data_IF_769749554199
#
_entry.id   IF_769749554199
#
_cell.length_a   1.000
_cell.length_b   1.000
_cell.length_c   1.000
_cell.angle_alpha   90.00
_cell.angle_beta   90.00
_cell.angle_gamma   90.00
#
_symmetry.space_group_name_H-M   'P 1'
#
loop_
_entity.id
_entity.type
_entity.pdbx_description
1 polymer ?
#
# COMPACT_ATOMS: atom_id res chain seq x y z
N UNK A 1 -10.96 -3.05 -19.21
CA UNK A 1 -10.01 -3.38 -17.97
C UNK A 1 -9.48 -4.73 -18.36
N UNK A 2 -8.02 -5.18 -17.68
CA UNK A 2 -7.57 -6.22 -17.85
C UNK A 2 -8.00 -7.42 -16.95
N UNK A 3 -7.83 -9.08 -16.70
CA UNK A 3 -8.02 -9.41 -15.88
C UNK A 3 -7.63 -9.43 -14.61
N UNK A 4 -6.94 -8.60 -14.28
CA UNK A 4 -6.33 -7.93 -12.66
C UNK A 4 -6.98 -6.68 -12.20
N UNK A 5 -8.21 -6.44 -12.96
CA UNK A 5 -9.16 -5.15 -12.65
C UNK A 5 -8.35 -3.97 -13.03
N UNK A 6 -7.47 -3.88 -13.40
CA UNK A 6 -6.37 -2.23 -13.77
C UNK A 6 -7.02 -1.34 -14.85
N UNK A 7 -7.16 -0.79 -15.40
CA UNK A 7 -7.91 0.39 -16.56
C UNK A 7 -6.61 -0.05 -17.45
N UNK A 8 -7.09 -0.66 -18.70
CA UNK A 8 -5.94 -0.85 -19.86
C UNK A 8 -6.34 0.65 -20.81
N UNK A 9 -7.71 0.58 -21.05
CA UNK A 9 -8.12 1.87 -22.16
C UNK A 9 -9.36 2.97 -21.40
N UNK A 10 -9.60 4.04 -21.80
CA UNK A 10 -10.93 4.89 -21.71
C UNK A 10 -11.07 5.32 -23.06
N UNK A 11 -12.51 5.51 -22.92
CA UNK A 11 -12.79 7.03 -24.04
C UNK A 11 -14.06 7.91 -23.44
N UNK A 12 -13.95 8.43 -23.56
CA UNK A 12 -14.69 9.48 -22.82
C UNK A 12 -15.12 10.43 -24.54
N UNK A 13 -16.10 11.24 -24.23
CA UNK A 13 -16.56 12.43 -25.10
C UNK A 13 -16.67 13.58 -24.34
N UNK A 14 -15.76 14.85 -24.92
CA UNK A 14 -15.10 16.20 -24.12
C UNK A 14 -16.07 16.95 -25.00
N UNK A 15 -16.72 17.56 -25.21
CA UNK A 15 -17.35 18.89 -25.97
C UNK A 15 -17.39 18.58 -27.48
N UNK A 16 -18.06 17.74 -27.15
CA UNK A 16 -17.98 16.53 -28.71
C UNK A 16 -17.08 15.64 -29.65
N UNK A 17 -15.79 15.86 -28.67
CA UNK A 17 -14.57 15.29 -29.11
C UNK A 17 -14.33 14.23 -28.63
N UNK A 18 -13.78 13.43 -29.34
CA UNK A 18 -13.61 11.65 -28.81
C UNK A 18 -12.65 11.74 -28.39
N UNK A 19 -12.12 11.32 -27.29
CA UNK A 19 -10.89 11.24 -26.73
C UNK A 19 -10.67 10.20 -26.34
N UNK A 20 -9.75 9.15 -26.89
CA UNK A 20 -9.16 7.92 -26.07
C UNK A 20 -8.07 7.79 -25.66
N UNK A 21 -7.82 7.24 -24.76
CA UNK A 21 -6.65 6.95 -23.61
C UNK A 21 -5.85 5.43 -23.60
N UNK A 22 -4.95 5.66 -23.84
CA UNK A 22 -4.59 3.60 -23.42
C UNK A 22 -3.30 3.54 -21.85
N UNK A 23 -3.77 2.68 -21.19
CA UNK A 23 -2.93 2.72 -19.75
C UNK A 23 -2.26 1.46 -19.83
N UNK A 24 -0.66 2.01 -19.37
CA UNK A 24 0.64 0.60 -19.41
C UNK A 24 0.43 0.77 -17.63
N UNK A 25 0.74 -0.75 -17.52
CA UNK A 25 0.81 -0.67 -15.42
C UNK A 25 2.27 -1.50 -15.21
N UNK A 26 2.97 -1.17 -14.03
CA UNK A 26 4.06 -1.65 -14.04
C UNK A 26 3.55 -2.71 -11.88
N UNK A 27 3.21 -3.67 -12.00
CA UNK A 27 2.30 -3.92 -10.82
C UNK A 27 0.91 -3.38 -10.96
N UNK A 28 0.60 -3.23 -9.97
CA UNK A 28 -0.47 -1.88 -9.85
C UNK A 28 -0.32 -0.74 -9.73
N UNK A 29 0.97 -0.26 -10.39
CA UNK A 29 1.40 1.53 -10.29
C UNK A 29 0.97 1.59 -11.74
N UNK A 30 0.07 2.36 -11.99
CA UNK A 30 -0.03 3.55 -13.48
C UNK A 30 1.61 3.69 -14.02
N UNK A 31 2.08 2.70 -15.04
CA UNK A 31 3.46 3.14 -15.55
C UNK A 31 3.30 4.44 -16.73
N UNK A 32 2.28 4.30 -17.41
CA UNK A 32 2.01 5.05 -18.64
C UNK A 32 0.51 5.95 -19.49
N UNK A 33 0.36 6.77 -19.80
CA UNK A 33 -0.63 6.79 -20.67
C UNK A 33 -0.35 7.54 -22.02
N UNK A 34 -1.46 6.72 -22.82
CA UNK A 34 -0.88 7.07 -24.36
C UNK A 34 -2.34 7.59 -25.18
N UNK A 35 -2.06 8.78 -25.91
CA UNK A 35 -3.40 9.32 -26.76
C UNK A 35 -2.73 8.71 -28.14
N UNK A 36 -3.13 8.87 -29.13
CA UNK A 36 -2.58 9.62 -30.37
C UNK A 36 -1.78 10.32 -30.51
N UNK A 37 -0.47 9.54 -31.13
CA UNK A 37 0.47 10.54 -31.29
C UNK A 37 1.55 11.24 -29.52
N UNK A 38 0.96 10.96 -28.74
CA UNK A 38 1.66 11.30 -28.06
C UNK A 38 1.65 10.31 -26.53
N UNK A 39 3.07 10.27 -25.48
CA UNK A 39 2.11 9.69 -24.50
C UNK A 39 2.83 9.92 -23.17
N UNK A 40 2.82 9.53 -22.36
CA UNK A 40 3.49 10.30 -20.71
C UNK A 40 3.83 9.15 -19.97
N UNK A 41 4.97 9.34 -19.61
CA UNK A 41 5.61 7.45 -18.52
C UNK A 41 5.79 8.51 -17.58
N UNK A 42 5.47 8.07 -16.58
CA UNK A 42 5.47 7.92 -15.11
C UNK A 42 6.62 7.31 -14.19
N UNK A 43 7.32 8.00 -13.41
CA UNK A 43 8.43 7.69 -13.07
C UNK A 43 7.90 7.77 -11.68
N UNK A 44 8.29 6.96 -10.54
CA UNK A 44 8.23 6.86 -8.72
C UNK A 44 9.09 6.51 -8.43
N UNK A 45 8.86 7.41 -6.72
CA UNK A 45 10.06 6.70 -6.19
C UNK A 45 10.12 5.01 -5.68
N UNK A 46 11.15 4.70 -5.19
CA UNK A 46 11.06 3.25 -5.24
C UNK A 46 9.94 2.51 -3.87
N UNK A 47 9.36 2.03 -4.67
CA UNK A 47 8.29 1.32 -3.38
C UNK A 47 7.33 1.86 -3.07
N UNK A 48 7.29 2.99 -3.62
CA UNK A 48 6.10 3.97 -3.37
C UNK A 48 4.93 4.30 -5.08
N UNK A 49 4.17 4.58 -4.63
CA UNK A 49 3.00 5.53 -5.58
C UNK A 49 3.35 6.75 -5.63
N UNK A 50 4.41 7.62 -4.54
CA UNK A 50 4.68 8.97 -5.47
C UNK A 50 5.46 9.13 -6.25
N UNK A 51 4.99 10.10 -6.77
CA UNK A 51 5.32 10.28 -8.63
C UNK A 51 6.84 11.33 -8.17
N UNK A 52 7.88 10.87 -8.87
CA UNK A 52 8.99 11.48 -9.20
C UNK A 52 8.93 12.36 -10.34
N UNK A 53 8.94 11.82 -11.40
CA UNK A 53 9.26 12.53 -12.40
C UNK A 53 8.12 12.07 -13.74
N UNK A 54 7.75 12.65 -14.57
CA UNK A 54 7.76 12.43 -15.92
C UNK A 54 8.05 12.50 -17.07
N UNK A 55 8.01 11.72 -17.97
CA UNK A 55 8.87 11.78 -19.50
C UNK A 55 7.37 12.10 -20.39
N UNK A 56 7.50 13.16 -21.27
CA UNK A 56 6.26 13.22 -22.64
C UNK A 56 6.81 12.98 -23.46
N UNK A 57 6.61 11.85 -24.53
CA UNK A 57 6.93 11.72 -25.77
C UNK A 57 5.97 12.43 -26.98
N UNK A 58 6.34 13.47 -27.23
CA UNK A 58 5.13 13.41 -28.80
C UNK A 58 5.54 13.01 -30.03
N UNK A 59 4.92 12.85 -31.37
CA UNK A 59 5.50 11.70 -32.70
C UNK A 59 6.49 13.68 -33.42
N UNK A 60 7.58 13.34 -33.53
CA UNK A 60 8.40 13.97 -34.01
C UNK A 60 9.03 15.41 -32.98
N UNK A 61 8.49 14.85 -31.92
CA UNK A 61 9.39 16.23 -30.63
C UNK A 61 10.29 15.15 -29.98
N UNK A 62 11.47 16.05 -29.25
CA UNK A 62 11.90 15.82 -28.28
C UNK A 62 11.40 15.13 -26.96
N UNK A 63 11.87 14.48 -26.28
CA UNK A 63 11.43 14.23 -24.78
C UNK A 63 11.67 15.43 -24.21
N UNK A 64 10.24 15.84 -23.25
CA UNK A 64 10.35 16.64 -22.59
C UNK A 64 10.47 15.86 -20.85
N UNK A 65 11.35 16.12 -19.82
CA UNK A 65 11.33 15.63 -18.67
C UNK A 65 10.43 16.99 -17.90
N UNK A 66 9.71 16.11 -16.86
CA UNK A 66 9.03 17.01 -15.98
C UNK A 66 9.25 16.37 -14.46
N UNK A 67 9.68 17.19 -13.26
CA UNK A 67 9.36 16.74 -12.02
C UNK A 67 8.65 17.33 -11.15
N UNK A 68 8.46 16.17 -10.38
CA UNK A 68 7.08 16.19 -9.36
C UNK A 68 7.59 17.21 -8.08
N UNK A 69 7.04 17.86 -7.28
CA UNK A 69 7.09 18.35 -6.13
C UNK A 69 5.88 18.00 -5.00
N UNK A 70 5.92 17.01 -4.36
CA UNK A 70 4.92 16.52 -3.44
C UNK A 70 4.82 16.97 -2.30
N UNK A 71 3.92 17.24 -1.96
CA UNK A 71 3.43 17.29 -0.17
C UNK A 71 3.84 16.04 0.62
N UNK A 72 3.83 15.76 2.39
CA UNK A 72 4.19 14.91 2.86
C UNK A 72 3.08 13.82 2.94
N UNK A 73 2.64 12.96 1.82
CA UNK A 73 1.72 11.96 1.30
C UNK A 73 2.05 11.78 -0.36
N UNK A 74 2.88 12.87 -0.87
CA UNK A 74 3.10 12.09 -2.20
C UNK A 74 2.00 12.87 -3.05
N UNK A 75 1.70 13.49 -2.43
CA UNK A 75 0.69 14.83 -3.71
C UNK A 75 1.46 15.56 -4.06
N UNK A 76 1.04 15.39 -5.92
CA UNK A 76 1.68 16.36 -6.41
C UNK A 76 1.48 17.67 -5.92
N UNK A 77 2.30 18.72 -5.96
CA UNK A 77 1.58 20.07 -5.67
C UNK A 77 2.04 21.34 -6.54
N UNK A 78 3.64 20.82 -7.23
CA UNK A 78 3.64 21.49 -8.48
C UNK A 78 4.63 20.42 -9.15
N UNK A 79 5.05 20.53 -10.15
CA UNK A 79 5.50 20.19 -11.50
C UNK A 79 6.53 21.13 -12.20
N UNK A 80 7.79 20.90 -12.29
CA UNK A 80 8.74 21.58 -13.05
C UNK A 80 9.61 20.92 -14.14
N UNK A 81 9.60 21.87 -14.79
CA UNK A 81 10.56 21.43 -16.57
C UNK A 81 11.87 21.14 -16.21
N UNK A 82 12.68 20.80 -17.57
CA UNK A 82 14.19 20.54 -17.42
C UNK A 82 14.77 22.07 -16.95
N UNK A 83 14.47 23.39 -17.01
CA UNK A 83 14.88 24.54 -16.55
C UNK A 83 14.60 24.96 -15.13
N UNK A 84 13.67 24.44 -14.77
CA UNK A 84 13.11 24.53 -13.10
C UNK A 84 11.85 25.18 -13.18
N UNK A 85 11.50 25.93 -14.37
CA UNK A 85 10.03 26.70 -14.53
C UNK A 85 8.71 25.74 -14.23
N UNK A 86 7.88 26.81 -13.02
CA UNK A 86 6.98 26.07 -12.78
C UNK A 86 5.71 25.64 -14.12
N UNK A 87 5.24 24.91 -14.39
CA UNK A 87 4.66 24.75 -15.47
C UNK A 87 3.26 23.91 -15.25
N UNK A 88 3.49 23.61 -13.83
CA UNK A 88 1.98 23.16 -13.64
C UNK A 88 1.54 23.03 -11.67
N UNK A 89 0.98 23.74 -11.12
CA UNK A 89 0.72 23.74 -9.82
C UNK A 89 -0.60 23.88 -9.05
N UNK A 90 -1.04 22.81 -8.14
CA UNK A 90 -2.17 22.91 -8.27
C UNK A 90 -2.46 23.24 -6.11
N UNK A 91 -3.62 23.81 -5.60
CA UNK A 91 -3.83 23.63 -3.72
C UNK A 91 -5.11 22.66 -4.11
N UNK A 92 -5.03 22.30 -3.16
CA UNK A 92 -6.15 21.32 -2.47
C UNK A 92 -6.78 21.42 -1.30
N UNK A 93 -7.76 21.16 -1.32
CA UNK A 93 -8.73 20.90 0.07
C UNK A 93 -8.39 19.71 0.69
N UNK A 94 -8.42 19.66 2.20
CA UNK A 94 -8.09 18.12 3.00
C UNK A 94 -8.53 16.81 2.49
N UNK A 95 -9.70 16.68 1.24
CA UNK A 95 -9.97 15.45 1.02
C UNK A 95 -9.47 15.42 -0.87
N UNK A 96 -8.33 16.07 -0.90
CA UNK A 96 -7.87 15.67 -2.41
C UNK A 96 -8.69 16.62 -3.39
N UNK A 97 -9.75 17.41 -3.34
CA UNK A 97 -10.53 18.18 -4.33
C UNK A 97 -9.29 19.46 -4.62
N UNK A 98 -9.52 19.58 -5.75
CA UNK A 98 -8.36 21.18 -6.07
C UNK A 98 -8.96 22.26 -5.69
N UNK A 99 -8.66 23.14 -5.06
CA UNK A 99 -9.40 23.80 -4.44
C UNK A 99 -8.63 25.50 -5.63
N UNK A 100 -7.82 25.41 -5.95
CA UNK A 100 -7.29 26.43 -7.23
C UNK A 100 -5.94 25.50 -8.10
N UNK A 101 -5.90 25.99 -9.13
CA UNK A 101 -4.80 25.68 -10.06
C UNK A 101 -4.21 26.78 -10.60
N UNK A 102 -3.33 27.22 -9.82
CA UNK A 102 -2.35 27.82 -9.64
C UNK A 102 -1.78 28.35 -11.17
N UNK A 103 -1.23 27.22 -11.72
CA UNK A 103 -0.15 26.91 -13.24
C UNK A 103 -1.24 25.89 -14.16
N UNK A 104 -1.27 25.84 -14.94
CA UNK A 104 -1.49 24.77 -16.02
C UNK A 104 -1.42 24.98 -17.64
N UNK A 105 -0.09 25.20 -17.86
CA UNK A 105 0.60 24.98 -19.02
C UNK A 105 0.83 23.53 -19.79
N UNK A 106 0.82 22.45 -18.75
CA UNK A 106 0.25 21.40 -19.09
C UNK A 106 -0.07 20.78 -18.30
N UNK A 107 -0.79 19.43 -19.27
CA UNK A 107 -1.87 18.86 -18.11
C UNK A 107 -1.12 17.95 -17.22
N UNK A 108 -2.05 17.39 -16.11
CA UNK A 108 -1.55 17.08 -15.21
C UNK A 108 -2.49 16.07 -14.55
N UNK A 109 -2.71 14.67 -14.35
CA UNK A 109 -3.84 14.28 -13.85
C UNK A 109 -3.39 13.25 -12.64
N UNK A 110 -2.46 13.17 -12.01
CA UNK A 110 -1.48 12.20 -10.88
C UNK A 110 -2.28 13.50 -9.53
N UNK A 111 -3.00 12.51 -8.72
CA UNK A 111 -3.80 12.81 -7.32
C UNK A 111 -3.68 12.52 -6.39
N UNK A 112 -3.70 12.33 -5.33
CA UNK A 112 -3.50 11.37 -4.01
C UNK A 112 -2.98 10.22 -4.57
N UNK A 113 -1.75 9.38 -3.79
CA UNK A 113 -0.90 8.50 -4.33
C UNK A 113 -1.69 7.51 -5.25
N UNK A 114 -1.44 6.76 -6.43
CA UNK A 114 -2.53 5.71 -7.21
C UNK A 114 -3.61 6.68 -7.70
N UNK A 115 -3.76 7.84 -7.60
CA UNK A 115 -5.70 8.39 -8.10
C UNK A 115 -5.07 8.96 -9.36
N UNK A 116 -5.62 8.75 -10.56
CA UNK A 116 -5.80 9.55 -12.17
C UNK A 116 -7.14 10.10 -11.95
N UNK A 117 -7.15 11.59 -12.13
CA UNK A 117 -8.32 12.51 -12.65
C UNK A 117 -8.98 12.32 -13.73
N UNK A 118 -9.64 11.79 -13.89
CA UNK A 118 -10.75 11.65 -15.26
C UNK A 118 -11.48 13.28 -15.28
N UNK A 119 -11.03 13.99 -16.12
CA UNK A 119 -11.81 15.37 -16.41
C UNK A 119 -13.22 15.24 -17.09
N UNK A 120 -13.67 14.07 -17.54
CA UNK A 120 -14.74 13.93 -18.23
C UNK A 120 -15.98 13.21 -16.91
N UNK A 121 -15.87 12.85 -15.89
CA UNK A 121 -16.61 12.63 -14.64
C UNK A 121 -16.21 13.21 -13.44
N UNK A 122 -15.10 14.11 -13.08
CA UNK A 122 -14.28 14.85 -12.24
C UNK A 122 -14.12 14.20 -11.38
N UNK A 123 -14.31 12.50 -11.55
CA UNK A 123 -13.86 11.13 -10.41
C UNK A 123 -12.48 11.21 -10.46
N UNK A 124 -12.06 11.08 -9.48
CA UNK A 124 -10.61 10.06 -9.18
C UNK A 124 -10.49 8.98 -9.42
N UNK A 125 -10.33 8.00 -11.02
CA UNK A 125 -10.15 6.49 -11.00
C UNK A 125 -8.92 6.30 -9.57
N UNK A 126 -9.11 5.17 -8.91
CA UNK A 126 -8.00 4.98 -8.35
C UNK A 126 -7.91 3.39 -7.90
N UNK A 127 -7.46 2.50 -8.99
CA UNK A 127 -7.64 1.13 -9.38
C UNK A 127 -8.54 0.47 -9.38
N UNK A 128 -9.31 0.04 -8.13
CA UNK A 128 -10.70 -0.53 -8.56
C UNK A 128 -11.57 -0.13 -7.84
N UNK A 129 -11.80 1.27 -7.45
CA UNK A 129 -12.84 2.63 -7.59
C UNK A 129 -13.01 4.11 -7.64
N UNK A 130 -13.75 4.53 -7.78
CA UNK A 130 -13.87 5.88 -8.12
C UNK A 130 -14.29 6.33 -6.68
N UNK A 131 -13.52 7.36 -7.51
CA UNK A 131 -13.21 8.38 -5.41
C UNK A 131 -13.78 9.78 -6.05
N UNK A 132 -14.76 9.99 -5.43
CA UNK A 132 -15.43 11.42 -5.55
C UNK A 132 -14.10 12.65 -4.53
N UNK A 133 -13.45 13.24 -5.03
CA UNK A 133 -12.57 13.99 -3.68
C UNK A 133 -13.56 15.61 -3.73
N UNK A 134 -14.91 15.45 -3.72
CA UNK A 134 -15.88 16.41 -3.13
C UNK A 134 -16.71 15.88 -1.86
N UNK A 135 -17.23 14.59 -2.25
CA UNK A 135 -17.62 14.46 -0.79
C UNK A 135 -16.69 13.62 0.36
N UNK A 136 -15.04 13.24 -0.25
CA UNK A 136 -14.24 12.90 0.04
C UNK A 136 -14.40 11.19 0.81
N UNK A 137 -15.19 10.46 -0.90
CA UNK A 137 -15.78 9.16 -0.50
C UNK A 137 -15.84 8.33 -1.84
N UNK A 138 -15.44 7.07 -1.93
CA UNK A 138 -15.87 6.27 -2.70
C UNK A 138 -17.01 6.55 -3.32
N UNK A 139 -17.09 6.29 -4.85
CA UNK A 139 -18.80 6.26 -4.98
C UNK A 139 -19.08 4.89 -5.82
N UNK A 140 -17.87 3.57 -5.52
CA UNK A 140 -18.25 2.35 -5.60
C UNK A 140 -18.03 1.52 -3.95
N UNK A 141 -18.90 0.25 -3.80
CA UNK A 141 -18.81 -0.19 -2.78
C UNK A 141 -17.10 -0.77 -2.85
N UNK A 142 -16.75 -0.95 -1.34
CA UNK A 142 -14.88 -2.01 -1.16
C UNK A 142 -15.42 -3.59 -2.18
N UNK A 143 -14.56 -3.47 -3.24
CA UNK A 143 -14.81 -4.70 -3.60
C UNK A 143 -14.49 -5.74 -2.74
N UNK A 144 -13.53 -5.79 -1.71
CA UNK A 144 -13.28 -6.95 -0.76
C UNK A 144 -14.14 -6.69 0.39
N UNK A 145 -15.59 -5.94 0.31
CA UNK A 145 -16.54 -6.00 1.19
C UNK A 145 -16.18 -5.61 2.53
N UNK A 146 -17.05 -6.68 3.44
CA UNK A 146 -16.49 -6.11 5.01
C UNK A 146 -15.47 -6.37 6.10
N UNK A 147 -14.59 -6.87 4.85
CA UNK A 147 -12.83 -7.01 4.81
C UNK A 147 -12.48 -6.00 4.87
N UNK A 148 -13.08 -4.64 3.85
CA UNK A 148 -12.88 -3.17 4.40
C UNK A 148 -13.49 -2.45 4.93
N UNK A 149 -13.42 -3.07 6.04
CA UNK A 149 -14.33 -2.17 7.10
C UNK A 149 -15.68 -1.86 7.18
N UNK A 150 -16.32 -1.29 8.31
CA UNK A 150 -18.44 -1.30 8.44
C UNK A 150 -18.31 -0.15 7.17
N UNK A 151 -17.70 0.82 6.93
CA UNK A 151 -18.24 1.82 5.75
C UNK A 151 -17.45 1.38 4.01
N UNK A 152 -18.42 0.95 3.65
CA UNK A 152 -17.90 0.70 2.34
C UNK A 152 -17.63 1.77 1.48
N UNK A 153 -17.76 2.85 1.75
CA UNK A 153 -17.60 3.58 0.65
C UNK A 153 -16.08 4.42 0.84
N UNK A 154 -15.70 4.34 2.18
CA UNK A 154 -14.71 5.03 3.23
C UNK A 154 -13.18 5.29 1.71
N UNK A 155 -12.67 6.35 2.28
CA UNK A 155 -11.14 6.30 1.89
C UNK A 155 -10.21 5.84 2.50
N UNK A 156 -10.20 6.47 4.04
CA UNK A 156 -9.40 6.58 4.58
C UNK A 156 -9.58 6.93 6.31
N UNK A 157 -9.28 6.97 6.97
CA UNK A 157 -9.59 7.56 8.95
C UNK A 157 -8.91 8.59 8.35
N UNK A 158 -8.15 9.05 7.70
CA UNK A 158 -7.32 10.83 8.18
C UNK A 158 -6.70 10.36 6.47
N UNK A 159 -7.26 11.85 5.68
CA UNK A 159 -6.67 11.84 4.26
C UNK A 159 -5.32 12.50 4.15
N UNK A 160 -4.91 13.42 5.37
CA UNK A 160 -3.46 14.45 5.36
C UNK A 160 -2.79 13.17 5.62
N UNK A 161 -2.91 12.32 6.01
CA UNK A 161 -1.70 10.89 6.64
C UNK A 161 -1.87 9.49 6.34
N UNK A 162 -2.92 9.34 5.75
CA UNK A 162 -3.51 8.02 5.21
C UNK A 162 -3.29 8.34 3.78
N UNK A 163 -2.56 7.20 2.44
CA UNK A 163 -3.09 6.87 1.09
C UNK A 163 -3.84 5.94 1.25
N UNK A 164 -4.79 5.76 0.10
CA UNK A 164 -5.26 4.28 -0.75
C UNK A 164 -4.97 4.44 -2.20
N UNK A 165 -3.71 3.36 -2.51
CA UNK A 165 -3.09 3.46 -3.41
C UNK A 165 -4.33 2.33 -4.52
N UNK A 166 -5.18 2.08 -3.92
CA UNK A 166 -5.84 1.03 -4.48
C UNK A 166 -7.19 1.04 -4.68
N UNK A 167 -7.44 1.66 -4.38
CA UNK A 167 -9.12 1.88 -3.07
C UNK A 167 -9.33 0.38 -2.46
N UNK A 168 -8.67 0.28 -1.42
CA UNK A 168 -8.97 -1.02 -0.83
C UNK A 168 -8.97 -1.02 0.39
N UNK A 169 -9.85 -0.85 1.21
CA UNK A 169 -9.94 -0.26 2.54
C UNK A 169 -9.54 -1.30 3.87
N UNK A 170 -8.88 -1.88 4.01
CA UNK A 170 -8.45 -3.09 4.28
C UNK A 170 -7.09 -2.99 5.34
N UNK A 171 -6.67 -2.47 6.49
CA UNK A 171 -5.78 -3.24 7.14
C UNK A 171 -5.53 -4.60 6.98
N UNK A 172 -4.81 -5.51 6.87
CA UNK A 172 -4.91 -7.26 7.13
C UNK A 172 -5.20 -7.41 8.30
N UNK A 173 -6.34 -8.57 8.77
CA UNK A 173 -6.65 -8.75 9.76
C UNK A 173 -5.79 -9.32 11.05
N UNK A 174 -4.52 -9.26 10.83
CA UNK A 174 -3.70 -9.66 11.61
C UNK A 174 -2.24 -8.69 11.90
N UNK A 175 -2.38 -7.73 11.53
CA UNK A 175 -1.64 -6.46 11.54
C UNK A 175 -1.97 -6.06 12.46
N UNK A 176 -0.59 -4.80 13.10
CA UNK A 176 -1.13 -3.90 13.83
C UNK A 176 -2.36 -2.60 13.83
N UNK A 177 -2.72 -2.05 14.73
CA UNK A 177 -3.76 -0.93 14.08
C UNK A 177 -3.26 0.33 13.99
N UNK A 178 -3.18 0.52 12.50
CA UNK A 178 -2.79 1.60 12.24
C UNK A 178 -2.82 2.75 12.53
N UNK A 179 -3.78 3.39 12.97
CA UNK A 179 -4.42 4.98 13.56
C UNK A 179 -3.57 4.50 14.97
N UNK A 180 -3.19 3.56 15.98
CA UNK A 180 -2.20 3.36 17.37
C UNK A 180 -0.79 3.15 16.84
N UNK A 181 -0.65 3.00 15.44
CA UNK A 181 0.74 2.70 14.94
C UNK A 181 1.66 3.97 14.38
N UNK A 182 0.71 4.72 13.82
CA UNK A 182 1.15 6.14 13.57
C UNK A 182 1.17 7.26 14.83
N UNK A 183 -0.02 6.59 15.67
CA UNK A 183 0.24 7.76 17.29
C UNK A 183 1.14 7.37 17.85
N UNK A 184 2.01 6.24 17.83
CA UNK A 184 3.62 6.19 18.31
C UNK A 184 4.57 6.24 17.45
N UNK A 185 4.32 7.12 16.63
CA UNK A 185 5.64 7.78 15.80
C UNK A 185 5.72 6.75 15.08
N UNK A 186 5.19 5.50 14.75
CA UNK A 186 5.43 4.51 13.35
C UNK A 186 5.02 5.11 12.14
N UNK A 187 5.28 4.38 10.94
CA UNK A 187 4.97 4.52 9.71
C UNK A 187 4.37 3.21 8.93
N UNK A 188 3.55 3.15 8.20
CA UNK A 188 2.62 2.20 7.27
C UNK A 188 3.18 2.30 6.05
N UNK A 189 3.27 1.43 5.17
CA UNK A 189 2.99 1.77 4.03
C UNK A 189 2.59 0.31 3.37
N UNK A 190 1.99 0.12 2.27
CA UNK A 190 1.75 -1.11 1.26
C UNK A 190 2.83 -1.29 0.13
N UNK A 191 2.99 -2.35 -0.14
CA UNK A 191 4.43 -2.39 -1.39
C UNK A 191 3.31 -2.63 -2.54
N UNK A 192 4.55 -2.72 -3.46
CA UNK A 192 3.68 -2.40 -4.72
C UNK A 192 2.66 -3.73 -5.45
N UNK A 193 2.31 -4.57 -4.85
CA UNK A 193 2.01 -5.98 -5.38
C UNK A 193 1.18 -5.88 -4.87
N UNK A 194 0.02 -5.14 -4.04
CA UNK A 194 -1.74 -5.72 -3.81
C UNK A 194 -1.66 -5.97 -2.22
N UNK A 195 -0.81 -6.72 -1.76
CA UNK A 195 -0.54 -7.35 -0.75
C UNK A 195 0.18 -7.31 0.52
N UNK A 196 1.01 -6.84 0.74
CA UNK A 196 1.98 -6.92 1.58
C UNK A 196 2.06 -5.10 2.40
N UNK A 197 1.62 -5.34 3.04
CA UNK A 197 1.78 -4.52 4.10
C UNK A 197 2.98 -3.74 4.83
N UNK A 198 3.83 -2.67 5.30
CA UNK A 198 4.96 -2.87 5.92
C UNK A 198 5.30 -1.61 6.94
N UNK A 199 4.78 -2.40 8.02
CA UNK A 199 5.25 -1.66 9.35
C UNK A 199 6.69 -1.29 9.72
N UNK A 200 6.75 0.20 9.99
CA UNK A 200 8.07 0.34 10.67
C UNK A 200 7.88 0.75 11.98
N UNK A 201 8.53 0.80 13.01
CA UNK A 201 8.60 1.11 14.43
C UNK A 201 9.36 2.40 14.15
N UNK A 202 8.88 3.24 15.24
CA UNK A 202 10.11 4.67 16.07
C UNK A 202 10.93 3.98 16.61
N UNK A 203 11.22 3.14 16.20
CA UNK A 203 12.95 2.84 16.23
C UNK A 203 13.63 2.34 15.20
N UNK A 204 12.66 2.39 14.63
CA UNK A 204 13.35 1.93 12.72
C UNK A 204 12.95 0.31 12.54
N UNK A 205 13.02 -0.22 13.25
CA UNK A 205 12.64 -1.99 12.74
C UNK A 205 11.54 -1.75 11.93
N UNK A 206 11.30 -2.91 11.24
CA UNK A 206 10.63 -3.20 9.47
C UNK A 206 10.18 -4.45 9.82
N UNK A 207 8.47 -4.87 9.82
CA UNK A 207 7.87 -5.97 9.67
C UNK A 207 6.94 -6.35 8.15
N UNK A 208 7.19 -6.74 7.69
CA UNK A 208 6.31 -6.77 5.96
C UNK A 208 5.00 -7.77 6.77
N UNK A 209 4.26 -7.85 6.09
CA UNK A 209 2.59 -8.44 6.53
C UNK A 209 1.87 -9.22 4.93
N UNK A 210 3.07 -10.23 4.73
CA UNK A 210 2.51 -11.03 3.30
C UNK A 210 0.92 -11.61 3.46
N UNK A 211 -0.01 -10.92 2.74
CA UNK A 211 -1.58 -12.38 3.11
C UNK A 211 -2.11 -11.64 4.42
N UNK A 212 -1.65 -10.67 5.18
CA UNK A 212 -1.62 -10.37 6.62
C UNK A 212 -0.97 -11.24 7.67
N UNK A 213 0.16 -12.18 7.61
CA UNK A 213 0.78 -12.61 8.57
C UNK A 213 2.68 -12.31 8.77
N UNK A 214 2.46 -11.56 10.14
CA UNK A 214 4.02 -11.10 9.95
C UNK A 214 5.08 -11.76 9.69
N UNK A 215 5.93 -11.47 8.62
CA UNK A 215 7.32 -11.72 8.48
C UNK A 215 8.31 -11.16 9.20
N UNK A 216 8.76 -12.60 10.09
CA UNK A 216 9.88 -12.19 11.31
C UNK A 216 11.05 -12.74 10.30
N UNK A 217 11.43 -13.26 9.70
CA UNK A 217 12.78 -13.70 8.88
C UNK A 217 13.59 -12.62 9.16
N UNK A 218 13.47 -11.04 9.17
CA UNK A 218 14.70 -10.40 9.07
C UNK A 218 15.32 -10.50 11.04
N UNK A 219 14.63 -10.82 11.75
CA UNK A 219 14.86 -10.92 13.35
C UNK A 219 14.69 -12.70 13.71
N UNK A 220 14.27 -13.39 12.91
CA UNK A 220 15.14 -14.47 13.64
C UNK A 220 16.59 -15.28 14.06
N UNK A 221 16.50 -15.88 14.97
CA UNK A 221 17.11 -16.64 15.90
C UNK A 221 17.69 -17.95 15.12
N UNK A 222 16.89 -18.37 15.16
CA UNK A 222 16.77 -20.33 15.04
C UNK A 222 14.99 -20.29 14.46
N UNK A 223 15.04 -21.29 13.67
CA UNK A 223 13.68 -21.69 13.22
C UNK A 223 13.44 -23.31 13.96
N UNK A 224 11.95 -23.77 13.96
CA UNK A 224 12.01 -25.99 13.87
C UNK A 224 10.74 -26.11 13.11
N UNK A 225 10.62 -27.43 12.70
CA UNK A 225 9.95 -28.03 12.54
C UNK A 225 8.97 -28.79 14.00
N UNK A 226 8.36 -28.25 13.92
CA UNK A 226 7.60 -28.88 15.24
C UNK A 226 6.29 -29.30 14.61
N UNK A 227 6.45 -31.02 14.78
CA UNK A 227 5.23 -31.94 13.92
C UNK A 227 3.82 -31.79 15.26
N UNK A 228 3.40 -31.80 14.65
CA UNK A 228 1.71 -31.89 15.63
C UNK A 228 1.19 -30.65 16.60
N UNK A 229 1.69 -29.23 15.93
CA UNK A 229 1.53 -28.09 16.75
C UNK A 229 -0.07 -27.93 16.96
N UNK A 230 0.21 -27.80 18.43
CA UNK A 230 -1.43 -27.88 19.29
C UNK A 230 -1.98 -26.25 19.32
N UNK A 231 -0.77 -25.00 18.98
CA UNK A 231 -1.69 -23.88 19.37
C UNK A 231 -1.55 -23.16 20.41
N UNK A 232 -0.39 -23.89 21.55
CA UNK A 232 -0.81 -23.58 22.65
C UNK A 232 1.24 -23.48 23.00
N UNK A 233 1.28 -22.46 24.02
CA UNK A 233 2.58 -21.66 24.81
C UNK A 233 2.97 -22.55 25.81
N UNK A 234 2.36 -23.82 25.89
CA UNK A 234 3.41 -24.76 26.98
C UNK A 234 4.83 -24.91 26.85
N UNK A 235 5.64 -24.75 28.02
CA UNK A 235 7.21 -24.74 27.69
C UNK A 235 6.98 -26.27 28.37
N UNK A 236 6.25 -26.91 28.86
CA UNK A 236 6.81 -28.31 29.37
C UNK A 236 6.47 -29.33 28.01
N UNK A 237 6.69 -30.23 27.86
CA UNK A 237 6.97 -31.50 26.59
C UNK A 237 5.74 -31.65 25.78
N UNK A 238 4.71 -31.45 26.69
CA UNK A 238 3.31 -31.75 25.83
C UNK A 238 2.75 -30.48 25.15
N UNK A 239 3.66 -29.26 25.05
CA UNK A 239 3.41 -28.16 24.58
C UNK A 239 4.00 -27.56 23.77
N UNK A 240 3.82 -26.62 22.80
CA UNK A 240 4.48 -26.66 21.76
C UNK A 240 6.28 -25.73 21.36
N UNK A 241 6.05 -24.77 22.66
CA UNK A 241 7.28 -24.16 23.17
C UNK A 241 8.22 -25.51 23.75
N UNK A 242 7.70 -26.19 24.52
CA UNK A 242 8.80 -27.19 24.78
C UNK A 242 8.93 -28.02 23.80
N UNK A 243 8.53 -28.36 22.81
CA UNK A 243 8.72 -29.31 21.98
C UNK A 243 9.83 -28.29 20.52
N UNK A 244 9.18 -27.18 20.64
CA UNK A 244 10.14 -25.97 19.85
C UNK A 244 11.86 -26.39 21.00
N UNK A 245 11.78 -25.99 22.00
CA UNK A 245 12.92 -26.22 22.41
C UNK A 245 14.03 -27.17 22.50
N UNK A 246 13.37 -28.49 22.27
CA UNK A 246 13.78 -29.89 22.66
C UNK A 246 14.38 -30.00 21.26
N UNK A 247 14.00 -29.05 20.20
CA UNK A 247 14.60 -29.60 18.90
C UNK A 247 15.34 -28.09 18.31
N UNK A 248 15.76 -27.37 19.14
CA UNK A 248 15.83 -26.33 18.83
C UNK A 248 17.47 -26.33 18.70
N UNK A 249 18.25 -25.93 17.70
CA UNK A 249 19.76 -26.43 17.07
C UNK A 249 20.46 -25.90 18.14
N UNK A 250 19.99 -24.53 18.37
CA UNK A 250 21.19 -23.33 19.25
C UNK A 250 20.56 -23.76 20.46
N UNK A 251 20.04 -24.69 21.16
CA UNK A 251 19.24 -24.87 22.46
C UNK A 251 18.26 -24.11 22.72
N UNK A 252 17.90 -23.99 23.80
CA UNK A 252 16.29 -23.58 24.31
C UNK A 252 16.42 -21.72 24.24
N UNK A 253 15.37 -21.73 24.05
CA UNK A 253 14.98 -20.46 23.96
C UNK A 253 15.56 -19.48 25.36
N UNK A 254 16.17 -18.04 25.12
CA UNK A 254 16.60 -17.08 26.39
C UNK A 254 14.89 -16.29 26.54
N UNK A 255 13.72 -16.92 26.89
CA UNK A 255 12.85 -16.54 27.21
C UNK A 255 12.62 -15.17 28.25
N UNK A 256 13.56 -14.41 28.64
CA UNK A 256 13.66 -13.12 29.15
C UNK A 256 13.93 -12.25 27.94
N UNK A 257 14.22 -12.79 27.09
CA UNK A 257 14.77 -11.54 26.01
C UNK A 257 14.11 -12.48 24.31
N UNK A 258 13.82 -13.50 24.16
CA UNK A 258 12.76 -14.23 23.01
C UNK A 258 11.93 -15.34 23.50
N UNK A 259 10.99 -15.12 22.61
CA UNK A 259 9.63 -15.86 22.57
C UNK A 259 9.78 -16.60 21.33
N UNK A 260 8.85 -17.65 21.43
CA UNK A 260 8.82 -18.91 19.88
C UNK A 260 7.54 -17.89 19.14
N UNK A 261 7.82 -18.28 17.88
CA UNK A 261 6.31 -17.58 17.29
C UNK A 261 6.13 -18.50 16.28
N UNK A 262 4.55 -18.90 16.03
CA UNK A 262 4.00 -19.91 15.33
C UNK A 262 3.71 -19.22 13.96
N UNK A 263 4.41 -19.80 13.20
CA UNK A 263 4.30 -19.23 11.52
C UNK A 263 2.78 -20.05 11.32
N UNK A 264 2.65 -19.26 10.00
CA UNK A 264 1.34 -19.30 9.22
C UNK A 264 0.99 -20.97 8.89
N UNK A 265 1.77 -21.19 8.49
CA UNK A 265 2.41 -22.36 7.78
C UNK A 265 2.12 -24.09 8.82
N UNK A 266 1.73 -23.65 9.95
CA UNK A 266 1.26 -24.77 11.05
C UNK A 266 1.90 -26.00 10.97
N UNK A 267 3.43 -25.72 10.71
CA UNK A 267 4.46 -26.44 11.30
C UNK A 267 5.68 -26.14 11.49
N UNK A 268 6.26 -24.78 11.83
CA UNK A 268 7.11 -23.96 11.55
C UNK A 268 6.95 -23.04 13.04
N UNK A 269 8.21 -22.87 13.93
CA UNK A 269 8.43 -22.11 15.08
C UNK A 269 9.12 -21.38 15.04
N UNK A 270 9.44 -19.69 15.00
CA UNK A 270 10.67 -19.19 14.81
C UNK A 270 10.87 -18.78 16.06
N UNK A 271 12.34 -18.71 16.31
CA UNK A 271 12.71 -17.59 17.57
C UNK A 271 12.91 -16.68 17.55
N UNK A 272 12.13 -15.36 18.21
CA UNK A 272 12.30 -13.86 17.79
C UNK A 272 12.17 -13.52 19.16
N UNK A 273 13.02 -11.86 18.94
CA UNK A 273 13.10 -11.09 19.82
C UNK A 273 12.03 -10.68 20.48
N UNK A 274 11.30 -11.16 21.89
CA UNK A 274 10.34 -10.95 22.62
C UNK A 274 9.97 -9.49 22.37
N UNK A 275 10.46 -8.45 22.05
CA UNK A 275 10.38 -7.05 22.20
C UNK A 275 9.23 -6.40 20.74
N UNK A 276 9.69 -7.41 19.88
CA UNK A 276 9.72 -7.25 18.29
C UNK A 276 8.39 -7.89 18.27
N UNK A 277 8.33 -9.38 18.31
CA UNK A 277 7.37 -10.03 18.62
C UNK A 277 5.95 -9.12 19.28
N UNK A 278 5.98 -8.62 20.14
CA UNK A 278 5.18 -8.09 20.92
C UNK A 278 4.71 -6.67 20.63
N UNK A 279 5.30 -6.26 19.58
CA UNK A 279 5.41 -4.88 19.10
C UNK A 279 4.33 -4.93 17.88
N UNK A 280 4.98 -5.49 16.88
CA UNK A 280 4.60 -5.82 16.17
C UNK A 280 3.27 -7.08 15.95
N UNK A 281 2.37 -6.42 16.61
CA UNK A 281 0.92 -7.22 16.98
C UNK A 281 0.38 -7.81 16.00
N UNK A 282 0.50 -9.64 16.04
CA UNK A 282 -0.22 -10.32 15.45
C UNK A 282 -1.23 -11.15 15.78
N UNK A 283 -2.10 -12.18 15.28
CA UNK A 283 -2.42 -13.30 15.49
C UNK A 283 -1.52 -14.52 14.97
N UNK A 284 -0.85 -14.97 15.79
CA UNK A 284 0.35 -16.36 15.16
C UNK A 284 -0.87 -17.07 14.36
N UNK A 285 -0.53 -17.90 13.83
CA UNK A 285 -1.43 -19.61 13.51
C UNK A 285 -2.02 -20.22 14.27
N UNK A 286 -1.98 -20.15 15.57
CA UNK A 286 -2.59 -20.49 16.51
C UNK A 286 -4.24 -20.10 16.53
N UNK A 287 -5.02 -18.96 16.28
CA UNK A 287 -5.50 -18.11 15.97
C UNK A 287 -7.05 -18.99 15.35
N UNK A 288 -6.08 -19.63 13.83
CA UNK A 288 -6.48 -20.38 12.78
C UNK A 288 -6.84 -21.85 13.21
N UNK A 289 -6.26 -22.25 13.94
CA UNK A 289 -6.33 -23.95 14.56
C UNK A 289 -7.52 -23.81 15.34
N UNK A 290 -8.16 -22.86 15.87
CA UNK A 290 -9.71 -22.71 16.70
C UNK A 290 -9.94 -22.62 16.26
N UNK A 291 -10.51 -21.98 14.53
CA UNK A 291 -11.94 -22.33 13.90
C UNK A 291 -11.78 -22.94 13.15
N UNK A 292 -11.69 -24.26 13.31
CA UNK A 292 -11.88 -25.78 12.44
C UNK A 292 -12.40 -26.69 13.65
N UNK A 293 -13.21 -26.48 14.30
CA UNK A 293 -13.81 -27.08 15.04
C UNK A 293 -15.38 -27.01 15.30
#
# INVERSE_FOLDING_TARGET
>A
YDSLGRRIAKQAEINGEVEQKRFLWQGLRMLREETPGQSILYLYEPGSYAPLARVDQAEGEEQKLYYFHTDQIGTPIELTNSEGEIVWQATYRSWGSVEQLVVSEVEQNIRFQGQYFDCESSLHYNTFRFYDPEVGRFVNQDPIGLLGGANLYSYGVNPISWIDPWGWSAKPSHSPDVAKWLDKGGSVHMEIDGRTWVYKDWEGNVVRYPDGHPDFTPFERQQVDVPDLKGNHGKNPGGDFGKADALAPQGKADYSKNTWHHHENMKTMQEVPKKIHNRFTHSGGVKNMKSSC
#
